data_IF_033466873733
#
_entry.id   IF_033466873733
#
_cell.length_a   1.000
_cell.length_b   1.000
_cell.length_c   1.000
_cell.angle_alpha   90.00
_cell.angle_beta   90.00
_cell.angle_gamma   90.00
#
_symmetry.space_group_name_H-M   'P 1'
#
loop_
_entity.id
_entity.type
_entity.pdbx_description
1 polymer ?
#
# COMPACT_ATOMS: atom_id res chain seq x y z
N UNK A 1 9.22 17.37 11.22
CA UNK A 1 7.87 17.32 10.62
C UNK A 1 7.68 15.87 10.42
N UNK A 2 6.74 15.07 10.89
CA UNK A 2 6.57 14.11 11.41
C UNK A 2 5.62 13.74 9.34
N UNK A 3 6.18 12.46 8.57
CA UNK A 3 6.31 12.26 7.53
C UNK A 3 5.16 11.15 7.59
N UNK A 4 4.18 10.76 6.83
CA UNK A 4 2.92 9.75 6.64
C UNK A 4 2.88 9.71 5.74
N UNK A 5 2.65 8.37 5.14
CA UNK A 5 2.55 7.58 3.62
C UNK A 5 1.58 6.73 4.01
N UNK A 6 0.18 7.03 2.99
CA UNK A 6 -0.39 6.55 2.59
C UNK A 6 -0.60 5.74 1.55
N UNK A 7 -1.10 4.39 1.45
CA UNK A 7 -0.88 3.60 0.44
C UNK A 7 -2.67 3.41 0.11
N UNK A 8 -3.00 3.84 -0.95
CA UNK A 8 -4.37 3.81 -1.26
C UNK A 8 -4.59 3.40 -2.92
N UNK A 9 -5.92 2.51 -2.88
CA UNK A 9 -6.74 2.39 -3.97
C UNK A 9 -8.01 1.51 -3.31
N UNK A 10 -9.26 2.02 -3.64
CA UNK A 10 -10.92 1.81 -3.41
C UNK A 10 -10.59 -0.23 -4.09
N UNK A 11 -9.96 -0.14 -4.89
CA UNK A 11 -10.64 -1.58 -5.45
C UNK A 11 -9.65 -2.66 -5.06
N UNK A 12 -10.10 -4.20 -4.66
CA UNK A 12 -9.60 -4.55 -3.98
C UNK A 12 -8.26 -5.42 -4.88
N UNK A 13 -7.42 -5.98 -4.40
CA UNK A 13 -6.89 -6.90 -5.16
C UNK A 13 -5.60 -6.24 -5.97
N UNK A 14 -5.79 -4.88 -6.12
CA UNK A 14 -4.31 -4.34 -7.01
C UNK A 14 -3.20 -4.05 -5.97
N UNK A 15 -2.55 -5.53 -5.19
CA UNK A 15 -1.51 -5.27 -4.29
C UNK A 15 -1.10 -4.03 -3.53
N UNK A 16 -2.37 -3.44 -2.91
CA UNK A 16 -1.53 -2.61 -1.68
C UNK A 16 -0.60 -2.91 -0.97
N UNK A 17 -1.17 -3.92 -0.36
CA UNK A 17 -0.33 -5.37 1.11
C UNK A 17 0.73 -5.73 0.81
N UNK A 18 0.78 -5.80 -0.65
CA UNK A 18 2.23 -6.00 -1.59
C UNK A 18 3.77 -4.78 -1.42
N UNK A 19 2.41 -3.90 -1.69
CA UNK A 19 3.18 -2.24 -1.74
C UNK A 19 3.85 -1.82 -0.15
N UNK A 20 3.25 -1.82 0.28
CA UNK A 20 2.90 -1.57 1.89
C UNK A 20 4.28 -2.67 2.59
N UNK A 21 4.03 -4.22 2.50
CA UNK A 21 5.15 -4.98 2.65
C UNK A 21 6.67 -4.62 2.55
N UNK A 22 6.64 -4.02 0.91
CA UNK A 22 7.95 -3.68 0.29
C UNK A 22 8.02 -1.98 0.96
N UNK A 23 6.91 -1.36 1.45
CA UNK A 23 8.04 0.11 2.27
C UNK A 23 8.31 -0.32 3.35
N UNK A 24 7.50 -1.06 4.04
CA UNK A 24 7.76 -1.93 5.32
C UNK A 24 9.02 -2.17 5.56
N UNK A 25 9.98 -3.11 4.91
CA UNK A 25 11.02 -3.57 4.68
C UNK A 25 12.01 -2.43 3.71
N UNK A 26 11.86 -1.58 2.74
CA UNK A 26 12.73 -0.30 2.62
C UNK A 26 12.85 0.29 4.04
N UNK A 27 11.94 0.59 5.03
CA UNK A 27 11.79 1.47 6.01
C UNK A 27 11.80 0.55 6.95
N UNK A 28 12.90 0.02 7.45
CA UNK A 28 12.50 -1.31 8.72
C UNK A 28 11.82 -0.71 9.95
N UNK A 29 12.16 0.92 10.09
CA UNK A 29 11.84 1.58 11.74
C UNK A 29 10.47 1.82 11.62
N UNK A 30 10.15 1.54 10.37
CA UNK A 30 8.23 2.89 10.27
C UNK A 30 7.43 1.82 10.71
N UNK A 31 6.85 2.51 11.80
CA UNK A 31 5.29 1.91 12.29
C UNK A 31 4.17 1.87 11.02
N UNK A 32 3.55 0.73 10.79
CA UNK A 32 2.81 0.39 9.55
C UNK A 32 1.37 0.24 10.74
N UNK A 33 0.25 1.22 9.95
CA UNK A 33 -1.14 1.53 10.46
C UNK A 33 -1.70 0.84 9.15
N UNK A 34 -2.57 -0.36 9.93
CA UNK A 34 -3.44 -0.90 8.83
C UNK A 34 -4.68 -0.57 8.75
N UNK A 35 -5.28 -0.65 7.89
CA UNK A 35 -7.26 0.02 8.16
C UNK A 35 -8.09 -0.60 6.68
N UNK A 36 -8.37 -1.79 7.24
CA UNK A 36 -9.50 -2.63 6.57
C UNK A 36 -10.21 -3.10 7.68
N UNK A 37 -11.22 -4.52 6.75
CA UNK A 37 -11.78 -4.39 7.43
C UNK A 37 -11.38 -6.39 7.98
N UNK A 38 -10.24 -6.28 7.65
CA UNK A 38 -9.70 -7.38 7.82
C UNK A 38 -8.12 -7.35 7.90
N UNK A 39 -7.23 -7.71 9.23
CA UNK A 39 -5.89 -7.88 9.44
C UNK A 39 -4.94 -8.42 7.74
N UNK A 40 -4.37 -8.17 7.14
CA UNK A 40 -3.89 -9.12 6.36
C UNK A 40 -2.03 -8.95 6.55
N UNK A 41 -1.59 -7.97 7.75
CA UNK A 41 -0.39 -7.25 7.39
C UNK A 41 0.59 -8.30 8.95
N UNK A 42 0.19 -9.23 8.98
CA UNK A 42 0.38 -9.81 10.38
C UNK A 42 1.56 -10.57 10.87
N UNK A 43 2.46 -10.94 9.71
CA UNK A 43 3.97 -10.79 9.98
C UNK A 43 4.72 -9.61 9.87
N UNK A 44 4.32 -8.54 9.84
CA UNK A 44 4.77 -7.58 11.00
C UNK A 44 4.49 -7.46 12.54
N UNK A 45 3.66 -8.42 13.06
CA UNK A 45 3.58 -8.11 13.91
C UNK A 45 3.06 -7.00 14.94
N UNK A 46 4.08 -6.70 16.27
CA UNK A 46 4.25 -5.60 16.85
C UNK A 46 4.11 -4.11 16.32
N UNK A 47 4.93 -4.58 14.74
CA UNK A 47 5.29 -3.13 14.08
C UNK A 47 4.02 -2.68 13.63
N UNK A 48 3.15 -3.49 13.15
CA UNK A 48 1.39 -2.89 12.65
C UNK A 48 0.18 -2.95 13.90
N UNK A 49 -0.40 -1.43 13.76
CA UNK A 49 -1.28 -1.14 14.39
C UNK A 49 -2.98 -1.04 13.97
N UNK A 50 -3.48 -2.48 14.02
CA UNK A 50 -4.90 -2.56 13.02
C UNK A 50 -6.02 -1.81 13.87
N UNK A 51 -6.53 -1.05 12.74
CA UNK A 51 -7.90 -0.10 12.35
C UNK A 51 -9.12 -0.89 12.19
N UNK A 52 -9.66 -1.47 12.72
CA UNK A 52 -10.89 -2.59 11.51
C UNK A 52 -12.00 -1.61 11.27
N UNK A 53 -12.06 -1.59 9.91
CA UNK A 53 -13.44 -0.65 9.37
C UNK A 53 -14.21 -1.91 9.20
N UNK A 54 -15.93 -1.20 9.62
CA UNK A 54 -16.52 -1.92 10.14
C UNK A 54 -18.01 -1.44 8.83
N UNK A 55 -18.35 -0.36 8.75
CA UNK A 55 -19.14 0.63 8.18
C UNK A 55 -18.66 -0.17 6.50
N UNK A 56 -19.38 -0.65 6.26
CA UNK A 56 -20.17 -0.78 4.46
C UNK A 56 -20.57 0.45 4.34
N UNK A 57 -20.55 0.15 2.57
CA UNK A 57 -20.40 1.66 1.91
C UNK A 57 -22.13 1.78 1.61
N UNK A 58 -22.91 0.82 2.17
CA UNK A 58 -24.16 1.20 2.36
C UNK A 58 -24.46 1.85 3.58
N UNK A 59 -24.28 1.67 4.47
CA UNK A 59 -24.03 2.02 6.09
C UNK A 59 -23.31 3.26 5.85
N UNK A 60 -22.22 4.30 5.24
CA UNK A 60 -21.50 4.58 4.71
C UNK A 60 -22.44 5.94 4.21
N UNK A 61 -23.00 5.82 3.33
CA UNK A 61 -24.24 6.08 2.04
C UNK A 61 -25.53 7.02 3.75
N UNK A 62 -26.12 6.05 4.29
CA UNK A 62 -27.29 6.20 4.91
C UNK A 62 -26.57 7.22 6.10
N UNK A 63 -25.64 7.36 6.53
CA UNK A 63 -25.37 8.24 7.65
C UNK A 63 -24.74 9.03 7.28
N UNK A 64 -25.12 9.31 6.19
CA UNK A 64 -24.26 11.02 5.23
C UNK A 64 -22.55 10.82 5.95
N UNK A 65 -22.13 9.60 5.43
CA UNK A 65 -20.89 9.61 6.33
C UNK A 65 -20.37 10.02 7.73
N UNK A 66 -21.00 10.27 8.81
CA UNK A 66 -20.92 10.35 10.41
C UNK A 66 -20.23 9.20 10.49
N UNK A 67 -20.98 7.86 10.20
CA UNK A 67 -20.34 6.38 11.07
C UNK A 67 -18.58 6.30 10.86
N UNK A 68 -18.68 6.82 9.65
CA UNK A 68 -17.53 6.48 8.61
C UNK A 68 -16.27 7.27 9.25
N UNK A 69 -17.03 8.65 9.94
CA UNK A 69 -15.93 9.38 10.17
C UNK A 69 -15.28 9.15 11.65
N UNK A 70 -16.35 8.59 12.41
CA UNK A 70 -15.98 8.54 13.70
C UNK A 70 -15.41 6.99 13.79
N UNK A 71 -15.10 5.94 12.86
CA UNK A 71 -14.27 5.22 12.82
C UNK A 71 -12.70 5.06 12.45
N UNK A 72 -13.11 6.59 12.08
CA UNK A 72 -11.05 7.33 11.19
C UNK A 72 -10.85 7.97 12.26
N UNK A 73 -10.97 8.44 13.45
CA UNK A 73 -10.60 8.94 14.48
C UNK A 73 -9.70 8.40 15.34
N UNK A 74 -9.65 7.22 15.25
CA UNK A 74 -8.41 6.10 16.11
C UNK A 74 -6.62 5.94 15.09
N UNK A 75 -7.20 6.51 14.41
CA UNK A 75 -6.22 6.35 13.04
C UNK A 75 -5.66 7.73 12.64
N UNK A 76 -6.56 8.86 12.78
CA UNK A 76 -6.39 10.47 13.07
C UNK A 76 -5.57 10.73 14.54
N UNK A 77 -5.95 9.64 15.29
CA UNK A 77 -5.46 9.87 17.01
C UNK A 77 -4.00 9.68 16.77
N UNK A 78 -3.79 8.31 15.96
CA UNK A 78 -2.74 7.82 15.37
C UNK A 78 -1.72 8.55 14.79
N UNK A 79 -2.23 9.39 13.46
CA UNK A 79 -1.57 10.05 12.98
C UNK A 79 -0.42 11.42 13.65
N UNK A 80 -1.67 12.08 14.59
CA UNK A 80 -1.05 12.90 15.13
C UNK A 80 -0.03 12.30 16.57
N UNK A 81 -0.54 11.07 16.85
CA UNK A 81 0.82 10.75 18.04
C UNK A 81 1.94 10.26 17.58
N UNK A 82 2.14 10.18 16.02
CA UNK A 82 2.84 9.32 15.37
C UNK A 82 4.93 10.49 15.37
N UNK A 83 5.38 9.97 16.17
CA UNK A 83 6.91 10.12 16.53
C UNK A 83 8.28 9.91 15.58
N UNK A 84 7.64 8.82 14.44
CA UNK A 84 8.51 8.47 13.50
C UNK A 84 7.73 8.24 11.99
N UNK A 85 8.53 8.31 10.83
CA UNK A 85 7.73 8.43 9.76
C UNK A 85 7.00 7.08 10.04
N UNK A 86 5.72 6.70 9.12
CA UNK A 86 4.63 6.05 9.48
C UNK A 86 4.20 5.49 7.86
N UNK A 87 4.01 4.71 8.20
CA UNK A 87 3.16 3.95 6.78
C UNK A 87 1.56 3.29 6.99
N UNK A 88 0.51 4.02 6.23
CA UNK A 88 -0.35 4.07 6.80
C UNK A 88 -1.33 3.00 4.95
N UNK A 89 -1.86 1.61 5.41
CA UNK A 89 -2.67 0.78 4.25
C UNK A 89 -3.74 1.06 4.56
N UNK A 90 -4.49 1.72 3.49
CA UNK A 90 -5.91 2.25 3.55
C UNK A 90 -6.27 0.75 2.59
N UNK A 91 -7.68 0.18 3.16
CA UNK A 91 -8.20 -1.11 2.83
C UNK A 91 -9.22 -0.81 1.49
N UNK A 92 -9.60 -1.61 0.68
CA UNK A 92 -10.34 -1.17 -0.35
C UNK A 92 -11.97 -0.86 -0.23
N UNK A 93 -12.69 -0.21 -0.95
CA UNK A 93 -13.38 0.87 -0.65
C UNK A 93 -13.42 2.34 0.43
N UNK A 94 -12.37 1.83 1.23
CA UNK A 94 -12.39 3.18 2.32
C UNK A 94 -11.11 4.43 2.05
N UNK A 95 -10.55 4.14 0.70
CA UNK A 95 -9.09 5.16 0.61
C UNK A 95 -9.67 6.60 0.30
N UNK A 96 -11.03 7.00 -0.30
CA UNK A 96 -11.39 7.72 -1.30
C UNK A 96 -11.97 9.02 0.11
N UNK A 97 -12.91 7.64 0.79
CA UNK A 97 -13.54 8.20 2.27
C UNK A 97 -12.79 8.78 2.97
N UNK A 98 -11.61 8.03 3.66
CA UNK A 98 -10.33 8.76 4.34
C UNK A 98 -9.79 9.82 4.47
N UNK A 99 -9.65 9.70 2.97
CA UNK A 99 -8.37 10.96 2.33
C UNK A 99 -9.35 11.97 2.02
N UNK A 100 -10.86 12.26 2.13
CA UNK A 100 -12.39 13.27 1.85
C UNK A 100 -11.69 13.87 3.25
N UNK A 101 -11.96 13.07 4.30
CA UNK A 101 -11.54 13.54 5.96
C UNK A 101 -10.86 13.73 6.57
N UNK A 102 -8.96 13.52 5.83
CA UNK A 102 -8.09 14.16 5.80
C UNK A 102 -8.19 15.32 4.93
N UNK A 103 -8.54 15.40 3.79
CA UNK A 103 -8.57 16.90 3.29
C UNK A 103 -9.35 17.97 4.16
N UNK A 104 -10.59 17.45 4.57
CA UNK A 104 -11.15 18.37 5.65
C UNK A 104 -9.99 19.17 7.10
N UNK A 105 -9.58 18.47 7.09
CA UNK A 105 -8.55 18.39 8.44
C UNK A 105 -6.58 19.05 7.98
N UNK A 106 -6.37 19.03 6.47
CA UNK A 106 -5.30 19.57 6.15
C UNK A 106 -4.58 20.80 6.49
N UNK A 107 -5.62 22.11 7.61
CA UNK A 107 -4.65 22.64 8.04
C UNK A 107 -4.52 22.01 9.40
N UNK A 108 -5.07 21.50 10.02
CA UNK A 108 -4.98 21.19 10.97
C UNK A 108 -3.84 20.20 11.38
N UNK A 109 -3.53 18.92 10.46
CA UNK A 109 -2.30 18.30 10.17
C UNK A 109 -1.53 19.06 10.12
N UNK A 110 -1.29 20.32 9.11
CA UNK A 110 -0.18 21.56 9.05
C UNK A 110 0.35 21.88 10.05
N UNK A 111 -0.65 22.44 11.33
CA UNK A 111 -0.49 23.07 12.02
C UNK A 111 0.58 22.12 12.71
N UNK A 112 -0.01 21.07 13.24
CA UNK A 112 0.70 19.64 13.71
C UNK A 112 2.18 19.51 13.34
N UNK A 113 2.68 19.82 12.15
CA UNK A 113 3.60 19.66 11.31
C UNK A 113 3.66 18.31 10.74
N UNK A 114 2.65 17.40 10.68
CA UNK A 114 2.19 16.27 9.88
C UNK A 114 2.31 16.61 8.39
N UNK A 115 3.58 15.70 7.71
CA UNK A 115 3.28 16.01 6.35
C UNK A 115 2.86 14.60 5.45
N UNK A 116 1.57 14.42 4.99
CA UNK A 116 1.37 13.53 4.17
C UNK A 116 1.39 13.48 2.75
N UNK A 117 1.95 11.79 2.42
CA UNK A 117 2.65 11.46 0.97
C UNK A 117 1.28 10.14 0.73
N UNK A 118 0.84 10.51 -0.69
CA UNK A 118 0.10 9.35 -0.79
C UNK A 118 0.80 8.24 -2.27
N UNK A 119 0.38 7.32 -1.99
CA UNK A 119 0.96 6.37 -2.98
C UNK A 119 0.02 5.87 -3.63
N UNK A 120 -0.57 5.98 -4.99
CA UNK A 120 -1.49 5.77 -5.46
C UNK A 120 -1.76 4.14 -6.50
N UNK A 121 -2.40 3.20 -6.49
CA UNK A 121 -1.66 2.01 -6.68
C UNK A 121 -2.72 2.06 -8.71
N UNK A 122 -2.62 1.77 -9.51
CA UNK A 122 -3.32 1.57 -10.96
C UNK A 122 -2.92 0.31 -11.55
N UNK A 123 -3.78 -0.15 -12.18
CA UNK A 123 -3.76 -1.64 -12.66
C UNK A 123 -4.33 -1.79 -13.58
N UNK A 124 -4.27 -2.14 -15.13
CA UNK A 124 -5.63 -2.12 -15.64
C UNK A 124 -6.93 -2.99 -15.88
N UNK A 125 -7.28 -3.09 -14.57
CA UNK A 125 -8.60 -3.74 -13.96
C UNK A 125 -9.34 -2.33 -14.44
N UNK A 126 -10.48 -2.42 -14.51
CA UNK A 126 -11.27 -1.28 -15.48
C UNK A 126 -11.85 -0.73 -13.54
N UNK A 127 -12.05 -1.32 -12.56
CA UNK A 127 -12.12 -0.37 -11.44
C UNK A 127 -11.41 0.00 -10.73
N UNK A 128 -10.04 -0.75 -11.06
CA UNK A 128 -8.86 0.10 -10.38
C UNK A 128 -8.44 1.38 -11.10
N UNK A 129 -8.42 1.28 -12.43
CA UNK A 129 -8.28 1.93 -13.61
C UNK A 129 -9.43 3.29 -13.60
N UNK A 130 -10.45 3.28 -12.98
CA UNK A 130 -11.20 3.80 -12.85
C UNK A 130 -11.52 5.00 -11.92
N UNK A 131 -11.07 4.42 -10.41
CA UNK A 131 -11.11 5.15 -9.51
C UNK A 131 -9.75 5.74 -9.42
N UNK A 132 -8.65 5.27 -9.48
CA UNK A 132 -7.43 5.64 -9.32
C UNK A 132 -7.08 7.92 -9.80
N UNK A 133 -7.63 7.98 -11.07
CA UNK A 133 -8.17 9.65 -11.30
C UNK A 133 -8.52 10.02 -10.28
N UNK A 134 -9.66 9.63 -9.61
CA UNK A 134 -10.63 10.56 -8.39
C UNK A 134 -9.51 10.45 -6.96
N UNK A 135 -8.63 9.32 -6.88
CA UNK A 135 -7.63 9.22 -5.47
C UNK A 135 -6.47 9.99 -6.21
N UNK A 136 -6.43 10.06 -7.21
CA UNK A 136 -4.77 10.91 -7.19
C UNK A 136 -5.44 12.49 -7.05
N UNK A 137 -6.71 13.44 -7.60
CA UNK A 137 -7.13 14.25 -7.47
C UNK A 137 -7.48 14.71 -6.07
N UNK A 138 -8.14 13.48 -5.22
CA UNK A 138 -7.84 14.01 -3.74
C UNK A 138 -6.77 13.85 -3.02
N UNK A 139 -5.76 13.11 -3.34
CA UNK A 139 -4.24 13.69 -3.01
C UNK A 139 -3.55 15.26 -3.71
N UNK A 140 -4.57 15.67 -4.57
CA UNK A 140 -3.42 16.54 -4.74
C UNK A 140 -3.61 17.70 -3.83
N UNK A 141 -4.40 18.66 -2.98
CA UNK A 141 -4.75 19.47 -1.97
C UNK A 141 -3.98 18.91 -0.75
N UNK A 142 -3.91 17.56 -0.41
CA UNK A 142 -3.61 16.98 0.51
C UNK A 142 -1.95 16.86 1.19
N UNK A 143 -1.61 16.52 0.45
CA UNK A 143 -0.30 15.49 -0.09
C UNK A 143 0.98 16.52 -0.17
N UNK A 144 1.67 16.55 0.68
CA UNK A 144 3.30 17.25 0.14
C UNK A 144 3.60 16.38 -1.13
N UNK A 145 3.51 14.80 -1.05
CA UNK A 145 4.41 14.38 -2.67
C UNK A 145 3.29 13.13 -3.14
N UNK A 146 3.15 13.13 -4.25
CA UNK A 146 1.94 11.93 -4.93
C UNK A 146 3.14 10.81 -6.12
N UNK A 147 2.80 9.85 -5.65
CA UNK A 147 3.37 8.84 -5.86
C UNK A 147 2.07 7.50 -7.14
N UNK A 148 2.36 7.19 -8.00
CA UNK A 148 2.30 6.62 -8.87
C UNK A 148 2.36 5.17 -9.21
N UNK A 149 1.99 4.12 -8.87
CA UNK A 149 2.41 2.53 -9.14
C UNK A 149 1.29 2.02 -10.34
N UNK A 150 2.06 1.89 -11.06
CA UNK A 150 1.25 1.24 -12.27
C UNK A 150 1.81 -0.42 -11.87
N UNK A 151 0.88 -1.09 -11.15
CA UNK A 151 0.83 -2.47 -10.44
C UNK A 151 0.55 -3.08 -11.98
N UNK A 152 1.96 -3.92 -13.09
CA UNK A 152 1.44 -5.34 -14.33
C UNK A 152 0.77 -6.37 -14.18
N UNK A 153 0.21 -6.62 -12.90
CA UNK A 153 -0.27 -7.48 -12.24
C UNK A 153 -1.23 -8.27 -12.79
N UNK A 154 -2.20 -7.36 -14.03
CA UNK A 154 -3.02 -7.80 -14.63
C UNK A 154 -2.55 -7.28 -16.60
N UNK A 155 -1.68 -6.96 -16.73
CA UNK A 155 -1.12 -6.33 -17.39
C UNK A 155 -0.77 -5.07 -17.82
N UNK A 156 -0.38 -4.39 -18.78
CA UNK A 156 -0.09 -2.79 -18.43
C UNK A 156 -1.43 -2.24 -19.05
N UNK A 157 -0.99 -1.05 -18.67
CA UNK A 157 -2.20 0.11 -18.81
C UNK A 157 -1.05 1.38 -20.10
N UNK A 158 -1.58 1.73 -20.90
CA UNK A 158 -1.51 2.58 -21.73
C UNK A 158 -0.86 4.00 -21.29
N UNK A 159 0.70 4.09 -21.55
CA UNK A 159 1.07 4.92 -21.46
C UNK A 159 0.75 6.35 -21.22
N UNK A 160 -0.28 6.98 -22.24
CA UNK A 160 -0.94 8.06 -21.85
C UNK A 160 -1.85 8.15 -21.45
N UNK A 161 -2.91 7.04 -20.41
CA UNK A 161 -3.50 6.88 -19.61
C UNK A 161 -2.39 6.83 -18.46
N UNK A 162 -1.52 6.37 -18.07
CA UNK A 162 -0.25 6.54 -16.85
C UNK A 162 -0.30 8.25 -16.49
N UNK A 163 0.32 8.71 -17.14
CA UNK A 163 0.88 9.93 -18.05
C UNK A 163 -0.30 11.02 -17.42
N UNK A 164 -1.98 10.78 -17.73
CA UNK A 164 -2.98 11.95 -17.53
C UNK A 164 -3.47 11.50 -15.83
N UNK A 165 -3.18 10.05 -15.49
CA UNK A 165 -3.70 9.79 -13.86
C UNK A 165 -2.56 10.37 -13.17
N UNK A 166 -1.28 10.34 -13.27
CA UNK A 166 0.04 10.85 -12.50
C UNK A 166 -0.58 12.13 -12.29
N UNK A 167 -0.74 12.81 -13.47
CA UNK A 167 -0.82 14.59 -12.98
C UNK A 167 0.65 15.25 -12.18
N UNK A 168 2.03 14.99 -12.28
CA UNK A 168 2.77 15.22 -12.24
C UNK A 168 2.81 14.42 -10.68
N UNK A 169 2.85 13.46 -9.99
CA UNK A 169 3.28 12.95 -9.63
C UNK A 169 4.50 11.89 -10.06
N UNK A 170 5.31 10.94 -9.17
CA UNK A 170 6.36 10.29 -9.77
C UNK A 170 5.95 9.18 -10.21
N UNK A 171 6.09 8.41 -10.88
CA UNK A 171 5.40 7.35 -11.33
C UNK A 171 6.28 6.11 -11.77
N UNK A 172 6.11 5.16 -10.70
CA UNK A 172 7.19 3.68 -10.77
C UNK A 172 6.25 2.75 -11.21
N UNK A 173 7.26 1.20 -11.88
CA UNK A 173 6.36 0.30 -12.43
C UNK A 173 7.01 -0.84 -11.27
N UNK A 174 5.62 -1.81 -11.15
CA UNK A 174 5.48 -2.88 -10.83
C UNK A 174 5.60 -3.85 -12.14
N UNK A 175 6.54 -4.92 -12.65
CA UNK A 175 6.45 -5.16 -13.47
C UNK A 175 5.21 -6.76 -13.31
N UNK A 176 4.81 -7.58 -14.10
CA UNK A 176 4.42 -8.76 -14.19
C UNK A 176 5.19 -9.54 -13.73
N UNK A 177 4.43 -10.49 -12.12
CA UNK A 177 5.62 -11.77 -11.72
C UNK A 177 4.37 -12.77 -12.16
N UNK A 178 4.15 -13.70 -12.86
CA UNK A 178 3.65 -15.10 -12.87
C UNK A 178 4.67 -15.98 -12.09
N UNK A 179 4.08 -16.66 -11.49
CA UNK A 179 4.52 -17.46 -10.56
C UNK A 179 4.25 -18.95 -10.48
N UNK A 180 5.04 -19.87 -9.73
CA UNK A 180 4.49 -21.38 -9.46
C UNK A 180 3.44 -20.86 -8.19
N UNK A 181 2.54 -21.72 -8.46
CA UNK A 181 1.55 -22.09 -7.46
C UNK A 181 1.81 -21.89 -5.67
N UNK A 182 3.30 -22.76 -5.63
CA UNK A 182 3.91 -23.23 -4.46
C UNK A 182 4.49 -21.04 -3.96
N UNK A 183 5.06 -20.91 -4.94
CA UNK A 183 5.65 -19.55 -5.03
C UNK A 183 4.79 -18.47 -4.38
N UNK A 184 3.77 -18.92 -4.78
CA UNK A 184 2.31 -17.52 -4.41
C UNK A 184 2.03 -18.23 -2.84
N UNK A 185 2.10 -19.67 -2.51
CA UNK A 185 1.70 -20.10 -1.34
C UNK A 185 2.87 -19.31 -0.34
N UNK A 186 3.79 -19.45 -0.56
CA UNK A 186 4.65 -19.65 0.45
C UNK A 186 5.06 -17.49 0.59
N UNK A 187 4.63 -16.73 -0.51
CA UNK A 187 4.47 -15.39 -0.48
C UNK A 187 3.03 -15.06 0.82
N UNK A 188 1.64 -15.92 0.63
CA UNK A 188 0.80 -15.52 0.91
C UNK A 188 1.36 -16.19 2.67
N UNK A 189 1.92 -16.91 2.82
CA UNK A 189 2.20 -17.18 4.42
C UNK A 189 3.36 -16.46 4.97
N UNK A 190 4.03 -16.29 4.67
CA UNK A 190 5.57 -15.45 4.99
C UNK A 190 5.16 -13.60 4.42
N UNK A 191 4.65 -13.48 3.88
CA UNK A 191 4.43 -11.85 3.41
C UNK A 191 6.26 -11.91 2.59
N UNK A 192 6.69 -10.39 1.93
CA UNK A 192 7.47 -10.30 1.42
C UNK A 192 8.99 -11.19 2.29
N UNK A 193 8.82 -10.49 3.76
CA UNK A 193 10.12 -10.06 4.94
C UNK A 193 10.25 -11.73 5.00
N UNK A 194 9.49 -12.84 4.87
CA UNK A 194 10.08 -14.20 4.60
C UNK A 194 10.70 -14.68 3.73
N UNK A 195 10.76 -14.23 2.99
CA UNK A 195 11.98 -14.27 1.37
C UNK A 195 13.33 -14.29 1.67
N UNK A 196 13.88 -13.18 2.31
CA UNK A 196 15.22 -13.14 3.00
C UNK A 196 15.75 -14.44 3.43
N UNK A 197 14.98 -14.97 4.34
CA UNK A 197 15.14 -16.01 5.12
C UNK A 197 14.60 -17.36 4.68
N UNK A 198 14.62 -17.80 3.28
CA UNK A 198 14.19 -19.06 2.38
C UNK A 198 15.42 -19.81 2.05
N UNK A 199 15.71 -20.76 2.76
CA UNK A 199 16.61 -21.79 2.44
C UNK A 199 16.63 -22.45 1.38
N UNK A 200 17.12 -21.84 0.51
CA UNK A 200 17.26 -22.91 -0.84
C UNK A 200 17.28 -24.49 -1.06
N UNK A 201 18.24 -24.76 0.12
CA UNK A 201 18.46 -26.13 -0.07
C UNK A 201 17.51 -27.08 0.38
N UNK A 202 16.58 -26.45 1.68
CA UNK A 202 14.90 -26.81 2.06
C UNK A 202 14.07 -26.82 0.91
N UNK A 203 14.36 -25.86 0.15
CA UNK A 203 13.07 -25.65 -1.30
C UNK A 203 13.60 -26.90 -1.79
N UNK A 204 14.82 -27.21 -2.03
CA UNK A 204 15.18 -28.23 -3.35
C UNK A 204 14.89 -29.69 -2.77
N UNK A 205 15.08 -29.78 -1.46
CA UNK A 205 15.69 -31.17 -0.60
C UNK A 205 13.59 -31.51 -1.08
N UNK A 206 12.72 -30.53 -0.46
CA UNK A 206 11.19 -30.68 -0.58
C UNK A 206 10.35 -31.18 -1.64
N UNK A 207 10.86 -30.44 -2.73
CA UNK A 207 10.15 -29.71 -3.86
C UNK A 207 11.28 -31.02 -4.86
N UNK A 208 12.30 -30.52 -5.35
CA UNK A 208 13.41 -30.97 -5.75
C UNK A 208 14.11 -30.27 -6.47
N UNK A 209 14.89 -30.09 -7.20
CA UNK A 209 16.36 -28.85 -7.66
C UNK A 209 15.64 -28.33 -8.55
N UNK A 210 14.59 -28.81 -9.54
CA UNK A 210 13.72 -27.21 -10.69
C UNK A 210 13.00 -26.95 -10.11
N UNK A 211 11.86 -27.44 -9.39
CA UNK A 211 10.86 -26.41 -8.87
C UNK A 211 11.59 -25.81 -7.89
N UNK A 212 12.19 -26.18 -6.85
CA UNK A 212 12.75 -25.06 -5.66
C UNK A 212 13.46 -24.30 -5.59
N UNK A 213 14.33 -24.44 -7.03
CA UNK A 213 15.05 -23.66 -7.31
C UNK A 213 14.38 -22.12 -8.11
N UNK A 214 13.40 -22.33 -9.19
CA UNK A 214 12.34 -21.74 -9.67
C UNK A 214 11.48 -20.49 -8.41
N UNK A 215 11.02 -21.61 -7.49
CA UNK A 215 10.65 -20.56 -6.65
C UNK A 215 11.23 -20.05 -5.34
N UNK A 216 12.21 -20.15 -5.52
CA UNK A 216 13.41 -19.48 -5.05
C UNK A 216 13.66 -17.96 -5.82
N UNK A 217 13.98 -18.28 -6.90
CA UNK A 217 13.98 -17.36 -7.93
C UNK A 217 13.13 -16.42 -7.88
N UNK A 218 11.98 -16.92 -8.46
CA UNK A 218 10.73 -16.20 -8.67
C UNK A 218 10.67 -15.15 -7.30
N UNK A 219 10.70 -15.55 -6.29
CA UNK A 219 9.81 -15.15 -5.04
C UNK A 219 11.48 -13.72 -4.61
N UNK A 220 12.48 -14.13 -4.84
CA UNK A 220 13.99 -12.92 -4.77
C UNK A 220 13.83 -11.81 -6.01
N UNK A 221 12.92 -12.02 -7.10
CA UNK A 221 13.09 -11.26 -8.21
C UNK A 221 12.01 -10.75 -7.39
N UNK A 222 10.51 -10.82 -7.31
CA UNK A 222 9.55 -10.35 -6.83
C UNK A 222 9.79 -9.49 -5.71
N UNK A 223 10.47 -9.85 -4.46
CA UNK A 223 10.82 -8.88 -3.59
C UNK A 223 12.31 -7.99 -4.43
N UNK A 224 12.97 -8.02 -5.13
CA UNK A 224 13.34 -6.99 -5.41
C UNK A 224 12.82 -5.93 -6.37
N UNK A 225 11.99 -5.93 -6.80
CA UNK A 225 11.43 -4.92 -8.04
C UNK A 225 10.76 -5.10 -7.07
N UNK A 226 9.58 -5.26 -6.48
CA UNK A 226 9.00 -4.78 -5.12
C UNK A 226 9.05 -3.37 -4.13
N UNK A 227 11.04 -3.62 -3.78
CA UNK A 227 11.15 -2.70 -3.29
C UNK A 227 12.17 -1.51 -4.33
N UNK A 228 12.21 -1.95 -5.33
CA UNK A 228 12.95 -0.96 -6.12
C UNK A 228 12.06 0.19 -6.56
N UNK A 229 10.63 -0.69 -6.70
CA UNK A 229 9.22 0.17 -7.07
C UNK A 229 8.87 1.30 -6.17
N UNK A 230 9.02 0.77 -4.76
CA UNK A 230 8.71 1.51 -3.38
C UNK A 230 9.50 2.70 -3.04
N UNK A 231 10.65 2.56 -4.04
CA UNK A 231 12.33 3.26 -3.66
C UNK A 231 12.12 5.05 -3.17
N UNK A 232 11.17 5.81 -4.15
CA UNK A 232 10.99 6.78 -4.75
C UNK A 232 10.28 7.33 -2.93
N UNK A 233 8.99 6.80 -2.94
CA UNK A 233 7.99 6.87 -1.64
C UNK A 233 9.00 6.49 -0.64
N UNK A 234 9.42 5.18 -0.21
CA UNK A 234 10.51 5.17 1.11
C UNK A 234 11.42 6.24 1.22
N UNK A 235 12.01 6.68 0.16
CA UNK A 235 13.57 7.65 0.19
C UNK A 235 12.19 9.13 0.63
N UNK A 236 11.58 9.71 0.12
CA UNK A 236 10.43 10.80 0.53
C UNK A 236 10.02 10.62 2.17
N UNK A 237 9.75 9.19 2.42
CA UNK A 237 9.39 8.99 3.97
C UNK A 237 10.44 9.15 4.95
N UNK A 238 11.49 8.70 4.75
CA UNK A 238 12.45 9.16 6.09
C UNK A 238 13.14 10.35 5.63
N UNK A 239 13.35 10.98 4.78
CA UNK A 239 14.22 12.57 4.93
C UNK A 239 14.86 12.41 3.97
#
# INVERSE_FOLDING_TARGET
MTRILLVVQDKGGVGKSLVTRALAEAVPDAPVIEVDASQRLIELKDRVTFFPMRADRAAIDLSGGRAARAEFDGVITAMQRATRPTIIDVGANTSASFMSVLGSLADALTALKIQIGVVVLVTSEPGALAEAPRLMMLAKPLAATRFLIENRLRGEVEAKTIAKIADGATVTVLAEHVMEDHAVAVLQAGGLASIRKLDVAKLIDRHGVALGSRVHSDLTRLRADAMETVLPAATWLVG
#
